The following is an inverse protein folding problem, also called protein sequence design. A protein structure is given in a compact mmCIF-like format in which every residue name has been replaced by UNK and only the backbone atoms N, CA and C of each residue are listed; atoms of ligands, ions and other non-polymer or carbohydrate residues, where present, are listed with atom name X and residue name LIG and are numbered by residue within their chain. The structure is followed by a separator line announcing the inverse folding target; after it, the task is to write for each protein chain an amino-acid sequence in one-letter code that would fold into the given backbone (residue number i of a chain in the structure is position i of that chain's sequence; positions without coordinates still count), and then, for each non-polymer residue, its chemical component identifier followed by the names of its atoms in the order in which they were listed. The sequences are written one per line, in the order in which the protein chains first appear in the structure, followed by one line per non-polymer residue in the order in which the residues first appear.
data_IF_449443650304
#
_entry.id   IF_449443650304
#
_cell.length_a   1.000
_cell.length_b   1.000
_cell.length_c   1.000
_cell.angle_alpha   90.00
_cell.angle_beta   90.00
_cell.angle_gamma   90.00
#
_symmetry.space_group_name_H-M   'P 1'
#
loop_
_entity.id
_entity.type
_entity.pdbx_description
1 polymer ?
#
# COMPACT_ATOMS: atom_id res chain seq x y z
N UNK A 1 16.32 -29.29 56.36
CA UNK A 1 17.45 -29.36 55.70
C UNK A 1 17.71 -28.10 54.43
N UNK A 2 17.08 -29.03 53.40
CA UNK A 2 17.01 -27.90 52.14
C UNK A 2 16.73 -26.35 51.92
N UNK A 3 15.68 -26.26 52.65
CA UNK A 3 15.24 -25.05 53.28
C UNK A 3 15.88 -24.23 54.13
N UNK A 4 16.73 -24.38 54.72
CA UNK A 4 17.91 -23.82 55.58
C UNK A 4 19.14 -23.49 55.11
N UNK A 5 19.09 -24.32 54.12
CA UNK A 5 20.86 -23.94 53.02
C UNK A 5 19.95 -22.82 51.69
N UNK A 6 18.85 -23.00 51.54
CA UNK A 6 18.25 -21.64 50.63
C UNK A 6 17.82 -20.37 51.27
N UNK A 7 17.90 -20.84 52.68
CA UNK A 7 17.16 -18.83 53.20
C UNK A 7 18.98 -18.46 54.13
N UNK A 8 20.08 -19.45 53.78
CA UNK A 8 21.23 -18.59 53.96
C UNK A 8 21.89 -17.91 52.88
N UNK A 9 21.35 -17.85 51.36
CA UNK A 9 21.23 -17.42 50.57
C UNK A 9 20.93 -17.17 49.44
N UNK A 10 19.69 -16.10 50.11
CA UNK A 10 18.52 -15.49 49.61
C UNK A 10 18.47 -14.49 48.65
N UNK A 11 19.50 -13.96 48.81
CA UNK A 11 20.11 -13.15 47.32
C UNK A 11 19.94 -14.00 46.06
N UNK A 12 20.65 -15.40 46.25
CA UNK A 12 20.84 -15.74 45.06
C UNK A 12 19.82 -16.67 44.47
N UNK A 13 18.47 -16.87 45.31
CA UNK A 13 17.24 -17.45 44.93
C UNK A 13 16.43 -16.72 44.80
N UNK A 14 16.67 -15.37 45.31
CA UNK A 14 15.76 -14.48 44.43
C UNK A 14 16.47 -13.82 43.07
N UNK A 15 17.63 -13.33 42.93
CA UNK A 15 18.05 -13.49 41.44
C UNK A 15 17.73 -14.53 40.30
N UNK A 16 17.64 -15.71 41.16
CA UNK A 16 17.41 -17.02 40.33
C UNK A 16 15.64 -16.77 39.93
N UNK A 17 14.87 -16.62 40.85
CA UNK A 17 13.43 -16.87 40.84
C UNK A 17 13.33 -15.38 39.62
N UNK A 18 13.95 -14.04 39.67
CA UNK A 18 14.22 -13.05 38.44
C UNK A 18 14.13 -13.36 37.39
N UNK A 19 15.45 -14.04 37.36
CA UNK A 19 15.22 -14.01 36.01
C UNK A 19 14.53 -15.43 35.17
N UNK A 20 13.90 -15.81 35.85
CA UNK A 20 12.71 -16.75 35.55
C UNK A 20 11.66 -15.86 35.12
N UNK A 21 11.11 -15.19 36.08
CA UNK A 21 10.56 -14.33 35.80
C UNK A 21 10.35 -13.11 34.68
N UNK A 22 11.51 -12.83 34.59
CA UNK A 22 12.03 -12.04 33.36
C UNK A 22 12.04 -12.86 32.04
N UNK A 23 12.53 -14.02 31.66
CA UNK A 23 12.45 -14.75 30.98
C UNK A 23 10.91 -14.97 30.42
N UNK A 24 9.98 -15.77 31.18
CA UNK A 24 8.35 -15.29 31.39
C UNK A 24 7.88 -14.01 30.90
N UNK A 25 8.47 -13.11 30.90
CA UNK A 25 7.92 -11.38 30.87
C UNK A 25 7.98 -11.14 29.59
N UNK A 26 9.57 -12.01 28.99
CA UNK A 26 10.19 -11.62 27.72
C UNK A 26 9.36 -12.51 26.34
N UNK A 27 9.02 -13.58 27.09
CA UNK A 27 8.18 -14.75 26.03
C UNK A 27 6.53 -13.95 26.12
N UNK A 28 6.09 -14.09 27.03
CA UNK A 28 4.49 -13.06 26.77
C UNK A 28 4.46 -12.11 26.63
N UNK A 29 5.57 -11.23 26.36
CA UNK A 29 5.82 -9.79 25.80
C UNK A 29 5.67 -10.15 24.29
N UNK A 30 6.53 -10.86 23.96
CA UNK A 30 7.02 -11.56 22.73
C UNK A 30 5.38 -11.94 21.94
N UNK A 31 4.61 -12.75 22.73
CA UNK A 31 3.61 -13.36 21.60
C UNK A 31 2.37 -12.25 21.86
N UNK A 32 2.12 -11.41 22.88
CA UNK A 32 1.57 -9.99 22.84
C UNK A 32 1.85 -9.48 21.88
N UNK A 33 3.23 -8.68 21.52
CA UNK A 33 3.45 -8.05 20.49
C UNK A 33 3.63 -8.86 19.17
N UNK A 34 3.47 -9.99 18.60
CA UNK A 34 3.29 -10.54 17.86
C UNK A 34 1.70 -10.55 17.17
N UNK A 35 0.54 -10.33 18.38
CA UNK A 35 -0.67 -10.36 17.48
C UNK A 35 -0.87 -8.80 17.43
N UNK A 36 -0.12 -8.14 18.06
CA UNK A 36 -0.67 -6.58 17.66
C UNK A 36 0.26 -6.04 16.59
N UNK A 37 1.19 -6.89 16.12
CA UNK A 37 1.78 -6.46 14.75
C UNK A 37 1.02 -7.05 13.74
N UNK A 38 0.58 -8.01 13.52
CA UNK A 38 -0.25 -9.07 12.56
C UNK A 38 -1.73 -7.96 12.40
N UNK A 39 -2.13 -7.38 13.55
CA UNK A 39 -3.42 -6.22 12.97
C UNK A 39 -2.32 -4.68 12.22
N UNK A 40 -1.65 -4.73 12.48
CA UNK A 40 -1.04 -3.18 12.16
C UNK A 40 -0.53 -3.58 10.27
N UNK A 41 0.08 -5.26 10.73
CA UNK A 41 1.07 -5.50 9.30
C UNK A 41 -0.83 -5.74 8.07
N UNK A 42 -1.68 -6.12 8.54
CA UNK A 42 -3.34 -5.95 7.55
C UNK A 42 -3.28 -4.50 6.90
N UNK A 43 -3.73 -3.47 8.20
CA UNK A 43 -4.25 -2.52 7.98
C UNK A 43 -2.76 -1.82 6.71
N UNK A 44 -1.83 -2.22 6.96
CA UNK A 44 -0.74 -1.65 5.84
C UNK A 44 -0.94 -2.03 5.00
N UNK A 45 -1.58 -3.43 4.68
CA UNK A 45 -1.11 -4.30 3.33
C UNK A 45 -2.70 -3.24 2.85
N UNK A 46 -3.74 -3.11 3.23
CA UNK A 46 -4.90 -2.81 2.57
C UNK A 46 -4.44 -1.23 2.25
N UNK A 47 -3.71 -0.11 2.95
CA UNK A 47 -3.12 0.93 2.83
C UNK A 47 -2.54 1.00 1.29
N UNK A 48 -2.06 -0.62 1.23
CA UNK A 48 -0.86 -0.75 0.05
C UNK A 48 -1.23 -1.01 -1.27
N UNK A 49 -2.91 -1.74 -1.04
CA UNK A 49 -3.41 -2.03 -2.17
C UNK A 49 -4.25 -0.88 -2.83
N UNK A 50 -4.83 0.10 -2.05
CA UNK A 50 -5.52 0.94 -2.28
C UNK A 50 -4.51 1.94 -2.91
N UNK A 51 -3.29 2.04 -2.60
CA UNK A 51 -2.36 3.08 -3.02
C UNK A 51 -1.71 2.76 -4.66
N UNK A 52 -1.97 1.71 -5.02
CA UNK A 52 -1.90 0.46 -6.04
C UNK A 52 -3.27 1.14 -6.77
N UNK A 53 -4.18 0.39 -6.45
CA UNK A 53 -5.40 0.94 -6.97
C UNK A 53 -5.65 2.63 -7.57
N UNK A 54 -4.83 3.61 -7.21
CA UNK A 54 -5.58 4.47 -7.19
C UNK A 54 -3.77 5.22 -8.38
N UNK A 55 -2.66 4.88 -8.21
CA UNK A 55 -1.62 5.03 -9.18
C UNK A 55 -2.53 4.36 -10.53
N UNK A 56 -3.25 3.19 -10.33
CA UNK A 56 -3.72 2.92 -12.02
C UNK A 56 -4.91 3.23 -12.42
N UNK A 57 -5.74 4.14 -11.47
CA UNK A 57 -6.75 4.68 -11.51
C UNK A 57 -5.88 6.11 -12.33
N UNK A 58 -5.25 6.80 -11.61
CA UNK A 58 -3.91 8.18 -12.24
C UNK A 58 -3.60 7.85 -13.46
N UNK A 59 -3.28 6.81 -13.95
CA UNK A 59 -2.85 6.59 -15.32
C UNK A 59 -3.34 6.56 -16.19
N UNK A 60 -4.50 5.33 -15.95
CA UNK A 60 -6.06 5.56 -16.60
C UNK A 60 -6.49 6.72 -17.29
N UNK A 61 -6.65 7.48 -15.94
CA UNK A 61 -7.13 8.87 -16.62
C UNK A 61 -5.99 9.97 -17.32
N UNK A 62 -4.97 9.82 -17.13
CA UNK A 62 -4.01 10.22 -18.01
C UNK A 62 -3.87 10.33 -19.43
N UNK A 63 -4.04 9.06 -19.12
CA UNK A 63 -4.31 8.07 -20.85
C UNK A 63 -5.61 8.71 -21.69
N UNK A 64 -6.41 8.93 -20.81
CA UNK A 64 -7.80 9.44 -21.31
C UNK A 64 -7.28 10.70 -21.56
N UNK A 65 -7.12 11.85 -20.59
CA UNK A 65 -6.58 13.07 -21.01
C UNK A 65 -5.32 13.12 -22.22
N UNK A 66 -4.50 12.54 -22.57
CA UNK A 66 -3.66 13.07 -23.21
C UNK A 66 -4.30 12.21 -24.57
N UNK A 67 -5.31 11.14 -25.06
CA UNK A 67 -6.40 11.53 -26.15
C UNK A 67 -7.21 12.03 -26.45
N UNK A 68 -7.97 12.82 -25.58
CA UNK A 68 -9.04 13.64 -25.31
C UNK A 68 -7.84 14.93 -25.92
N UNK A 69 -7.04 14.95 -25.51
CA UNK A 69 -6.44 16.47 -26.14
C UNK A 69 -5.92 16.20 -27.21
N UNK A 70 -5.55 15.11 -27.72
CA UNK A 70 -5.38 15.06 -29.05
C UNK A 70 -6.44 15.08 -30.10
N UNK A 71 -7.66 14.63 -29.61
CA UNK A 71 -8.48 14.66 -30.23
C UNK A 71 -9.29 16.21 -30.72
N UNK A 72 -9.34 16.95 -29.28
CA UNK A 72 -9.71 17.91 -29.40
C UNK A 72 -8.99 19.40 -30.59
N UNK A 73 -7.51 18.95 -30.12
CA UNK A 73 -6.33 19.75 -31.20
C UNK A 73 -6.54 19.58 -32.34
N UNK A 74 -7.12 18.25 -32.62
CA UNK A 74 -7.18 18.05 -34.22
C UNK A 74 -8.34 18.19 -34.73
N UNK A 75 -9.02 18.12 -34.23
CA UNK A 75 -10.48 18.82 -34.63
C UNK A 75 -10.52 20.00 -34.65
N UNK A 76 -9.66 20.76 -33.95
CA UNK A 76 -9.57 22.26 -33.86
C UNK A 76 -8.70 22.91 -34.87
N UNK A 77 -7.49 22.27 -34.94
CA UNK A 77 -6.61 22.93 -36.39
C UNK A 77 -6.82 22.27 -37.51
N UNK A 78 -7.46 20.95 -37.79
CA UNK A 78 -8.19 20.37 -39.34
C UNK A 78 -9.61 21.34 -38.61
N UNK A 79 -9.72 22.79 -39.08
CA UNK A 79 -11.14 23.60 -39.71
C UNK A 79 -11.83 22.18 -40.57
N UNK A 80 -12.44 21.50 -40.26
CA UNK A 80 -13.49 20.68 -40.89
C UNK A 80 -15.01 21.39 -40.58
N UNK A 81 -14.93 21.75 -41.64
CA UNK A 81 -16.36 22.50 -42.03
C UNK A 81 -17.24 21.36 -42.94
N UNK A 82 -17.73 20.91 -42.63
CA UNK A 82 -18.64 19.89 -43.52
C UNK A 82 -18.65 20.89 -44.85
N UNK A 83 -18.34 20.15 -46.03
CA UNK A 83 -18.91 20.95 -47.31
C UNK A 83 -20.37 21.06 -47.46
N UNK A 84 -21.43 22.34 -47.84
CA UNK A 84 -22.63 21.86 -48.24
C UNK A 84 -22.47 21.88 -49.39
N UNK A 85 -23.77 21.18 -50.05
CA UNK A 85 -23.89 20.45 -51.31
C UNK A 85 -23.37 20.80 -52.26
N UNK A 86 -22.98 21.71 -52.61
CA UNK A 86 -22.57 23.18 -53.79
C UNK A 86 -21.12 23.25 -53.84
N UNK A 87 -19.97 22.13 -53.71
CA UNK A 87 -18.62 22.42 -53.50
C UNK A 87 -18.05 20.32 -53.61
N UNK A 88 -18.76 19.56 -54.01
CA UNK A 88 -18.41 18.95 -55.08
C UNK A 88 -17.55 18.83 -56.41
N UNK A 89 -16.28 19.17 -56.16
CA UNK A 89 -15.08 18.91 -57.35
C UNK A 89 -15.00 17.51 -57.19
N UNK A 90 -15.35 16.70 -58.23
CA UNK A 90 -15.05 15.64 -58.76
C UNK A 90 -13.52 15.79 -59.51
N UNK A 91 -12.42 15.24 -58.70
CA UNK A 91 -11.82 14.91 -59.72
C UNK A 91 -11.16 13.69 -59.94
N UNK A 92 -11.49 13.20 -61.44
CA UNK A 92 -10.99 11.76 -62.09
C UNK A 92 -9.65 11.98 -62.27
N UNK A 93 -9.27 10.65 -61.84
CA UNK A 93 -8.29 10.24 -62.37
C UNK A 93 -7.54 9.27 -63.04
N UNK A 94 -7.13 10.25 -64.38
CA UNK A 94 -6.55 9.14 -65.19
C UNK A 94 -5.67 8.22 -65.03
#
# INVERSE_FOLDING_TARGET
MLVTELTRHKLRVLLFIAVIASALAVILSTHHNRQQNIALEELMREKDQLDVEWRNLVLEQRALTEHNRIEAMVQKELDMHRPDVDDEVVVRIK
#
